data_IF_375531277750
#
_entry.id   IF_375531277750
#
_cell.length_a   1.000
_cell.length_b   1.000
_cell.length_c   1.000
_cell.angle_alpha   90.00
_cell.angle_beta   90.00
_cell.angle_gamma   90.00
#
_symmetry.space_group_name_H-M   'P 1'
#
loop_
_entity.id
_entity.type
_entity.pdbx_description
1 polymer ?
#
# COMPACT_ATOMS: atom_id res chain seq x y z
N UNK A 1 58.17 -26.83 -31.39
CA UNK A 1 57.89 -27.41 -29.83
C UNK A 1 56.81 -26.36 -29.61
N UNK A 2 55.68 -26.69 -30.17
CA UNK A 2 54.84 -25.73 -29.27
C UNK A 2 54.06 -25.56 -27.90
N UNK A 3 54.01 -25.36 -26.91
CA UNK A 3 53.18 -25.32 -26.18
C UNK A 3 51.77 -24.88 -26.03
N UNK A 4 51.14 -25.32 -26.22
CA UNK A 4 50.11 -25.00 -26.19
C UNK A 4 49.12 -24.64 -24.96
N UNK A 5 48.82 -23.71 -24.55
CA UNK A 5 48.05 -22.84 -23.29
C UNK A 5 46.82 -23.29 -23.17
N UNK A 6 46.28 -24.14 -22.61
CA UNK A 6 44.76 -23.95 -22.18
C UNK A 6 44.27 -23.40 -21.69
N UNK A 7 44.14 -22.26 -22.00
CA UNK A 7 43.53 -20.99 -20.94
C UNK A 7 42.22 -22.14 -20.38
N UNK A 8 42.45 -22.50 -19.13
CA UNK A 8 40.97 -22.64 -18.40
C UNK A 8 40.25 -21.10 -18.34
N UNK A 9 39.32 -21.32 -18.84
CA UNK A 9 38.11 -19.73 -17.98
C UNK A 9 37.54 -20.66 -17.03
N UNK A 10 38.22 -20.36 -15.94
CA UNK A 10 37.79 -20.65 -14.61
C UNK A 10 36.55 -19.39 -14.71
N UNK A 11 35.32 -19.95 -13.73
CA UNK A 11 34.17 -19.32 -13.82
C UNK A 11 34.90 -18.27 -12.60
N UNK A 12 34.91 -16.55 -13.24
CA UNK A 12 35.02 -15.63 -12.31
C UNK A 12 33.53 -15.42 -11.30
N UNK A 13 34.16 -16.08 -9.79
CA UNK A 13 33.38 -16.51 -8.89
C UNK A 13 31.95 -14.99 -8.44
N UNK A 14 32.80 -13.69 -8.99
CA UNK A 14 32.31 -12.55 -8.35
C UNK A 14 30.63 -12.32 -9.16
N UNK A 15 30.71 -12.59 -10.50
CA UNK A 15 29.61 -11.66 -11.18
C UNK A 15 28.76 -13.01 -12.20
N UNK A 16 28.89 -14.29 -11.68
CA UNK A 16 27.75 -15.19 -12.38
C UNK A 16 25.95 -14.57 -11.86
N UNK A 17 25.54 -15.14 -13.16
CA UNK A 17 24.35 -15.06 -13.44
C UNK A 17 23.24 -16.44 -13.25
N UNK A 18 22.32 -16.67 -12.35
CA UNK A 18 21.91 -17.98 -13.27
C UNK A 18 20.03 -17.63 -13.59
N UNK A 19 19.44 -18.64 -13.85
CA UNK A 19 17.84 -18.55 -14.05
C UNK A 19 17.46 -20.34 -13.84
N UNK A 20 16.29 -20.29 -13.50
CA UNK A 20 15.47 -21.48 -13.12
C UNK A 20 14.10 -21.27 -14.43
N UNK A 21 13.34 -22.22 -15.06
CA UNK A 21 12.45 -22.18 -15.72
C UNK A 21 11.91 -23.13 -15.29
N UNK A 22 10.28 -22.98 -14.92
CA UNK A 22 9.83 -24.03 -14.17
C UNK A 22 9.12 -25.18 -14.79
N UNK A 23 9.22 -25.08 -16.24
CA UNK A 23 8.58 -26.54 -16.80
C UNK A 23 10.40 -27.25 -17.17
N UNK A 24 11.69 -27.08 -16.32
CA UNK A 24 12.70 -27.87 -16.85
C UNK A 24 13.87 -27.61 -15.53
N UNK A 25 14.41 -29.36 -15.07
CA UNK A 25 15.06 -29.34 -14.32
C UNK A 25 16.40 -28.64 -14.33
N UNK A 26 16.37 -27.39 -15.35
CA UNK A 26 18.00 -27.10 -15.68
C UNK A 26 17.98 -25.54 -15.38
N UNK A 27 19.04 -25.52 -14.98
CA UNK A 27 19.81 -24.15 -14.09
C UNK A 27 20.84 -23.54 -15.09
N UNK A 28 20.53 -22.24 -15.74
CA UNK A 28 21.52 -21.70 -16.50
C UNK A 28 22.23 -20.62 -16.06
N UNK A 29 23.33 -20.89 -15.93
CA UNK A 29 24.44 -20.22 -15.97
C UNK A 29 25.41 -19.34 -16.79
N UNK A 30 25.47 -17.91 -16.27
CA UNK A 30 25.83 -17.12 -17.48
C UNK A 30 26.98 -15.99 -16.58
N UNK A 31 28.02 -15.90 -17.38
CA UNK A 31 29.02 -15.10 -16.02
C UNK A 31 29.04 -13.07 -16.32
N UNK A 32 28.09 -12.89 -17.01
CA UNK A 32 27.94 -11.35 -17.14
C UNK A 32 26.25 -11.08 -17.80
N UNK A 33 25.65 -12.04 -17.57
CA UNK A 33 23.98 -12.17 -17.76
C UNK A 33 23.53 -11.81 -18.91
N UNK A 34 24.57 -12.23 -20.19
CA UNK A 34 24.56 -12.11 -21.78
C UNK A 34 24.20 -13.83 -21.85
N UNK A 35 23.08 -14.10 -22.87
CA UNK A 35 22.84 -14.96 -23.41
C UNK A 35 23.72 -15.96 -24.14
N UNK A 36 24.46 -15.24 -24.62
CA UNK A 36 25.47 -16.38 -25.65
C UNK A 36 26.29 -17.09 -25.17
N UNK A 37 26.86 -17.25 -23.66
CA UNK A 37 27.69 -17.79 -23.21
C UNK A 37 26.94 -18.36 -21.90
N UNK A 38 25.44 -18.96 -21.79
CA UNK A 38 25.16 -19.64 -21.07
C UNK A 38 25.12 -21.22 -20.91
N UNK A 39 26.34 -21.48 -19.63
CA UNK A 39 26.26 -23.07 -19.10
C UNK A 39 24.88 -23.33 -18.55
N UNK A 40 24.53 -24.66 -19.07
CA UNK A 40 23.20 -25.59 -18.70
C UNK A 40 23.75 -26.65 -17.25
N UNK A 41 23.05 -26.94 -15.99
CA UNK A 41 23.68 -28.02 -15.26
C UNK A 41 21.86 -28.33 -15.02
N UNK A 42 21.73 -29.85 -15.04
CA UNK A 42 20.83 -31.12 -14.56
C UNK A 42 21.21 -30.23 -13.45
N UNK A 43 19.61 -30.74 -12.79
CA UNK A 43 19.35 -30.72 -11.34
C UNK A 43 18.01 -31.85 -11.12
N UNK A 44 18.98 -32.56 -10.08
CA UNK A 44 17.48 -33.11 -9.41
C UNK A 44 16.18 -32.80 -9.21
N UNK A 45 15.21 -33.33 -9.28
CA UNK A 45 13.88 -32.51 -8.85
C UNK A 45 13.70 -31.82 -7.41
N UNK A 46 14.67 -32.45 -6.31
CA UNK A 46 14.77 -32.00 -5.02
C UNK A 46 15.46 -31.25 -5.03
N UNK A 47 16.57 -30.95 -5.87
CA UNK A 47 17.03 -29.31 -6.00
C UNK A 47 16.22 -28.13 -6.65
N UNK A 48 15.82 -28.59 -7.67
CA UNK A 48 15.03 -27.67 -8.63
C UNK A 48 13.80 -27.34 -7.68
N UNK A 49 13.19 -28.06 -6.64
CA UNK A 49 12.11 -28.21 -5.47
C UNK A 49 12.68 -27.01 -4.60
N UNK A 50 13.63 -26.58 -3.93
CA UNK A 50 14.03 -26.04 -3.25
C UNK A 50 14.79 -24.62 -4.05
N UNK A 51 14.81 -24.55 -4.92
CA UNK A 51 15.22 -23.43 -5.55
C UNK A 51 13.78 -22.82 -6.24
N UNK A 52 12.91 -23.13 -6.81
CA UNK A 52 10.89 -23.01 -6.80
C UNK A 52 10.49 -22.32 -5.22
N UNK A 53 11.03 -23.10 -4.19
CA UNK A 53 10.96 -22.82 -2.85
C UNK A 53 11.07 -20.99 -2.28
N UNK A 54 12.19 -20.35 -3.59
CA UNK A 54 12.75 -19.51 -2.98
C UNK A 54 11.61 -18.24 -3.47
N UNK A 55 10.84 -17.95 -2.29
CA UNK A 55 9.99 -16.66 -2.36
C UNK A 55 10.00 -14.94 -2.84
N UNK A 56 9.29 -14.36 -3.14
CA UNK A 56 9.70 -12.77 -3.30
C UNK A 56 10.71 -12.20 -2.23
N UNK A 57 10.85 -12.80 -1.36
CA UNK A 57 12.14 -12.12 -0.23
C UNK A 57 13.19 -12.65 -0.43
N UNK A 58 14.58 -11.40 -0.91
CA UNK A 58 15.38 -12.47 -0.58
C UNK A 58 15.86 -14.00 -0.13
N UNK A 59 15.63 -14.86 -0.63
CA UNK A 59 16.27 -15.99 -0.17
C UNK A 59 17.28 -16.42 -0.98
N UNK A 60 18.89 -16.74 0.46
CA UNK A 60 19.48 -17.08 -0.40
C UNK A 60 19.86 -18.74 -0.43
N UNK A 61 20.12 -19.75 -0.93
CA UNK A 61 20.43 -21.32 -0.58
C UNK A 61 21.46 -21.52 -1.07
N UNK A 62 22.04 -22.50 -0.32
CA UNK A 62 23.44 -22.96 -0.71
C UNK A 62 23.18 -24.33 -1.02
N UNK A 63 23.17 -24.73 -2.28
CA UNK A 63 22.98 -25.97 -2.72
C UNK A 63 24.73 -26.35 -3.69
N UNK A 64 24.44 -28.01 -3.60
CA UNK A 64 25.54 -28.57 -4.16
C UNK A 64 25.31 -28.93 -5.86
N UNK A 65 25.91 -28.56 -6.83
CA UNK A 65 25.52 -28.49 -8.03
C UNK A 65 26.97 -29.18 -9.16
N UNK A 66 26.80 -30.12 -9.73
CA UNK A 66 27.86 -31.38 -10.54
C UNK A 66 28.19 -29.94 -11.97
N UNK A 67 28.57 -29.89 -11.45
CA UNK A 67 29.43 -27.95 -12.36
C UNK A 67 30.87 -28.91 -13.25
N UNK A 68 30.69 -29.22 -14.63
CA UNK A 68 31.96 -29.62 -15.55
C UNK A 68 32.73 -31.08 -15.02
N UNK A 69 31.58 -32.02 -14.13
CA UNK A 69 31.71 -32.86 -13.36
C UNK A 69 32.55 -32.91 -12.13
N UNK A 70 32.64 -31.79 -11.61
CA UNK A 70 32.90 -31.39 -10.22
C UNK A 70 31.70 -30.77 -9.38
N UNK A 71 31.68 -31.86 -8.44
CA UNK A 71 30.77 -31.33 -6.94
C UNK A 71 31.36 -30.11 -6.47
N UNK A 72 30.64 -28.65 -7.04
CA UNK A 72 30.68 -27.55 -6.64
C UNK A 72 29.59 -27.10 -5.71
N UNK A 73 29.90 -26.91 -4.36
CA UNK A 73 29.10 -25.59 -3.68
C UNK A 73 28.72 -24.80 -3.82
N UNK A 74 27.79 -24.28 -4.54
CA UNK A 74 27.19 -22.86 -5.09
C UNK A 74 26.48 -21.94 -3.57
N UNK A 75 26.59 -20.83 -4.11
CA UNK A 75 25.26 -20.27 -2.87
C UNK A 75 24.62 -19.61 -4.11
N UNK A 76 23.27 -19.79 -4.02
CA UNK A 76 22.28 -18.86 -5.14
C UNK A 76 21.67 -17.92 -4.09
N UNK A 77 21.86 -16.58 -4.53
CA UNK A 77 21.06 -15.37 -4.05
C UNK A 77 19.91 -15.43 -5.08
N UNK A 78 18.55 -15.02 -4.85
CA UNK A 78 17.60 -15.00 -6.25
C UNK A 78 16.17 -14.46 -5.50
N UNK A 79 15.55 -14.46 -6.67
CA UNK A 79 14.28 -14.10 -6.45
C UNK A 79 13.25 -14.76 -7.62
N UNK A 80 12.11 -15.19 -7.32
CA UNK A 80 10.79 -15.50 -8.22
C UNK A 80 11.02 -13.91 -9.32
N UNK A 81 10.94 -14.51 -10.35
CA UNK A 81 10.93 -13.64 -11.16
C UNK A 81 9.37 -13.00 -11.48
N UNK A 82 8.84 -14.09 -12.43
CA UNK A 82 7.54 -14.05 -12.59
C UNK A 82 6.64 -15.83 -12.49
N UNK A 83 5.90 -15.79 -12.85
CA UNK A 83 5.06 -17.14 -12.16
C UNK A 83 5.66 -18.30 -12.77
N UNK A 84 6.99 -18.26 -14.15
CA UNK A 84 7.51 -19.57 -13.98
C UNK A 84 8.97 -19.27 -14.40
N UNK A 85 9.58 -18.19 -13.53
CA UNK A 85 11.28 -18.14 -13.61
C UNK A 85 11.59 -17.40 -12.26
N UNK A 86 12.90 -17.93 -12.29
CA UNK A 86 13.54 -17.56 -10.77
C UNK A 86 14.91 -17.13 -11.22
N UNK A 87 15.55 -15.93 -10.69
CA UNK A 87 16.99 -15.94 -11.29
C UNK A 87 17.54 -15.08 -10.60
N UNK A 88 18.76 -14.90 -10.21
CA UNK A 88 19.48 -13.74 -9.31
C UNK A 88 21.17 -14.25 -9.27
N UNK A 89 21.66 -13.83 -8.29
CA UNK A 89 23.49 -13.94 -8.64
C UNK A 89 23.95 -15.10 -7.89
N UNK A 90 24.78 -16.01 -8.43
CA UNK A 90 25.67 -17.15 -7.99
C UNK A 90 27.10 -16.87 -7.80
N UNK A 91 27.62 -17.16 -6.13
CA UNK A 91 28.71 -17.51 -6.14
C UNK A 91 29.53 -18.61 -5.80
N UNK A 92 30.25 -18.98 -6.43
CA UNK A 92 31.02 -20.47 -6.14
C UNK A 92 31.85 -20.06 -4.39
N UNK A 93 32.24 -21.33 -4.23
CA UNK A 93 32.96 -21.30 -2.59
C UNK A 93 34.16 -21.60 -3.43
N UNK A 94 35.30 -20.79 -2.60
CA UNK A 94 36.32 -20.71 -3.58
C UNK A 94 36.87 -22.40 -3.21
N UNK A 95 37.68 -22.57 -4.84
CA UNK A 95 38.35 -24.04 -5.37
C UNK A 95 39.19 -24.54 -3.77
N UNK A 96 39.10 -24.93 -2.71
CA UNK A 96 39.72 -25.85 -1.80
C UNK A 96 39.23 -27.53 -1.62
N UNK A 97 40.32 -28.34 -1.58
CA UNK A 97 39.70 -30.05 -1.56
C UNK A 97 39.10 -30.01 0.05
N UNK A 98 38.30 -31.02 -0.26
CA UNK A 98 37.12 -30.99 0.52
C UNK A 98 37.64 -30.90 1.85
N UNK A 99 37.76 -29.90 2.49
CA UNK A 99 38.55 -29.54 3.75
C UNK A 99 36.75 -29.18 4.13
N UNK A 100 36.00 -29.43 5.27
CA UNK A 100 35.10 -28.73 6.03
C UNK A 100 35.48 -27.87 6.36
N UNK A 101 34.61 -25.90 5.56
CA UNK A 101 34.60 -25.00 6.28
C UNK A 101 35.28 -25.01 8.06
N UNK A 102 36.32 -24.68 8.38
CA UNK A 102 36.73 -24.60 9.64
C UNK A 102 35.40 -23.71 10.46
N UNK A 103 35.00 -23.79 11.69
CA UNK A 103 33.53 -23.68 12.46
C UNK A 103 33.69 -21.68 12.66
N UNK A 104 35.23 -21.17 12.38
CA UNK A 104 35.30 -19.95 12.46
C UNK A 104 35.39 -19.33 10.54
N UNK A 105 34.94 -19.79 9.48
CA UNK A 105 34.76 -19.51 8.26
C UNK A 105 33.11 -19.62 7.92
N UNK A 106 31.94 -20.81 8.43
CA UNK A 106 31.23 -20.59 8.85
C UNK A 106 30.61 -19.18 9.23
N UNK A 107 31.44 -19.35 10.89
CA UNK A 107 30.82 -17.84 11.79
C UNK A 107 31.28 -16.40 10.41
N UNK A 108 32.26 -16.32 10.08
CA UNK A 108 32.67 -15.50 9.43
C UNK A 108 31.83 -15.14 8.33
N UNK A 109 31.01 -16.00 7.46
CA UNK A 109 29.99 -15.79 6.42
C UNK A 109 28.75 -15.44 6.97
N UNK A 110 28.23 -16.29 8.26
CA UNK A 110 26.48 -16.09 8.40
C UNK A 110 26.85 -14.74 8.98
N UNK A 111 27.75 -14.14 9.81
CA UNK A 111 28.01 -12.45 10.19
C UNK A 111 28.14 -11.98 8.81
N UNK A 112 28.58 -11.85 7.57
CA UNK A 112 28.73 -10.85 6.02
C UNK A 112 27.71 -11.10 5.90
N UNK A 113 26.59 -12.20 5.48
CA UNK A 113 25.62 -12.18 5.21
C UNK A 113 24.60 -11.78 6.20
N UNK A 114 24.50 -11.85 7.56
CA UNK A 114 23.52 -10.56 8.77
C UNK A 114 23.98 -9.08 8.25
N UNK A 115 25.44 -9.13 7.79
CA UNK A 115 25.90 -7.47 8.10
C UNK A 115 25.19 -7.18 6.54
N UNK A 116 25.18 -7.65 5.66
CA UNK A 116 25.03 -6.76 3.87
C UNK A 116 23.40 -7.40 4.09
N UNK A 117 22.81 -7.60 4.65
CA UNK A 117 21.02 -8.08 4.68
C UNK A 117 20.43 -6.59 4.55
N UNK A 118 20.06 -6.67 3.59
CA UNK A 118 18.75 -5.39 3.31
C UNK A 118 17.71 -5.15 4.05
N UNK A 119 17.55 -5.74 5.68
CA UNK A 119 16.84 -5.53 6.52
C UNK A 119 17.90 -5.02 7.80
N UNK A 120 17.24 -4.02 8.69
CA UNK A 120 17.61 -3.60 9.67
C UNK A 120 17.77 -5.56 10.74
N UNK A 121 18.70 -5.69 11.42
CA UNK A 121 18.94 -6.86 12.02
C UNK A 121 18.84 -6.92 13.59
N UNK A 122 18.21 -6.95 14.66
CA UNK A 122 18.84 -7.20 15.95
C UNK A 122 18.12 -8.62 16.28
N UNK A 123 19.17 -9.61 17.19
CA UNK A 123 19.02 -10.33 17.79
C UNK A 123 19.15 -9.66 19.71
N UNK A 124 18.09 -9.96 20.20
CA UNK A 124 17.70 -9.82 21.47
C UNK A 124 17.83 -11.07 22.14
N UNK A 125 18.33 -11.00 24.20
CA UNK A 125 18.46 -12.38 25.02
C UNK A 125 16.97 -12.27 25.30
N UNK A 126 16.92 -13.09 26.37
CA UNK A 126 15.23 -13.36 27.07
C UNK A 126 15.12 -12.03 27.69
N UNK A 127 15.75 -11.19 28.18
CA UNK A 127 16.01 -9.92 29.03
C UNK A 127 15.38 -8.79 27.99
N UNK A 128 15.73 -8.45 26.72
CA UNK A 128 15.36 -7.68 25.63
C UNK A 128 16.58 -6.82 25.40
N UNK A 129 18.08 -7.31 25.93
CA UNK A 129 19.42 -6.89 25.95
C UNK A 129 19.72 -6.98 24.27
N UNK A 130 20.31 -6.48 23.44
CA UNK A 130 20.54 -6.55 22.52
C UNK A 130 21.86 -7.02 22.20
N UNK A 131 21.77 -7.89 21.79
CA UNK A 131 23.03 -9.49 21.57
C UNK A 131 24.01 -8.94 19.90
N UNK A 132 22.75 -8.90 19.13
CA UNK A 132 23.61 -8.16 18.00
C UNK A 132 23.16 -7.19 16.87
N UNK A 133 23.12 -6.10 16.16
CA UNK A 133 23.25 -5.20 15.41
C UNK A 133 23.42 -5.04 14.18
N UNK A 134 23.16 -5.00 13.24
CA UNK A 134 24.11 -5.22 12.25
C UNK A 134 24.35 -3.62 11.46
N UNK A 135 24.69 -3.59 10.32
CA UNK A 135 25.19 -2.52 9.42
C UNK A 135 23.86 -1.53 9.34
N UNK A 136 22.92 -1.87 9.02
CA UNK A 136 21.81 -1.45 8.63
C UNK A 136 21.10 -0.79 9.72
N UNK A 137 20.91 -1.27 10.81
CA UNK A 137 20.42 -0.92 11.86
C UNK A 137 21.16 0.46 12.25
N UNK A 138 22.88 0.02 12.05
CA UNK A 138 23.68 1.24 12.42
C UNK A 138 23.64 2.91 11.88
N UNK A 139 23.53 2.45 10.60
CA UNK A 139 22.71 3.07 9.29
C UNK A 139 21.93 4.26 9.65
N UNK A 140 20.64 3.81 10.13
CA UNK A 140 19.45 4.32 10.62
C UNK A 140 19.27 4.83 11.56
N UNK A 141 19.98 4.24 12.93
CA UNK A 141 20.01 4.95 13.98
C UNK A 141 20.90 5.56 14.42
N UNK A 142 22.77 5.41 13.88
CA UNK A 142 23.51 6.51 14.11
C UNK A 142 24.50 5.60 15.35
N UNK A 143 23.85 4.69 15.82
CA UNK A 143 24.17 4.33 17.16
C UNK A 143 25.56 2.81 16.58
N UNK A 144 26.16 2.91 17.08
CA UNK A 144 27.00 1.89 16.62
C UNK A 144 26.96 0.35 17.39
N UNK A 145 27.11 -1.06 16.94
CA UNK A 145 26.97 -1.89 17.55
C UNK A 145 27.62 -2.67 18.83
N UNK A 146 28.63 -2.24 18.75
CA UNK A 146 29.87 -2.17 20.06
C UNK A 146 29.18 -1.06 21.03
N UNK A 147 28.32 0.08 20.57
CA UNK A 147 27.87 1.07 22.01
C UNK A 147 26.88 0.34 22.55
N UNK A 148 25.52 -0.26 21.50
CA UNK A 148 24.43 -0.95 22.35
C UNK A 148 24.52 -2.65 22.96
N UNK A 149 25.20 -3.09 22.34
CA UNK A 149 25.46 -4.37 22.89
C UNK A 149 25.11 -4.51 24.45
N UNK A 150 24.49 -5.12 24.81
CA UNK A 150 24.05 -5.53 26.47
C UNK A 150 23.01 -4.52 26.99
N UNK A 151 22.82 -3.51 25.98
CA UNK A 151 21.68 -2.27 26.41
C UNK A 151 20.38 -2.85 26.05
N UNK A 152 19.48 -2.16 26.23
CA UNK A 152 17.92 -2.79 26.46
C UNK A 152 17.24 -1.73 25.19
N UNK A 153 17.25 -2.94 24.30
CA UNK A 153 15.78 -2.41 23.49
C UNK A 153 15.13 -1.35 23.44
N UNK A 154 13.93 -1.72 24.52
CA UNK A 154 13.57 -0.95 25.10
C UNK A 154 13.59 0.40 26.01
N UNK A 155 14.96 0.72 26.54
CA UNK A 155 15.49 2.29 26.58
C UNK A 155 15.88 2.80 25.68
N UNK A 156 16.70 1.96 24.35
CA UNK A 156 16.88 3.02 23.52
C UNK A 156 15.80 3.21 22.12
N UNK A 157 14.96 2.30 21.97
CA UNK A 157 13.95 2.84 20.83
C UNK A 157 12.58 3.41 21.00
N UNK A 158 11.95 2.85 22.16
CA UNK A 158 10.51 3.02 22.86
C UNK A 158 9.71 3.90 23.60
N UNK A 159 9.06 4.77 23.56
CA UNK A 159 8.53 5.70 24.75
C UNK A 159 8.82 4.68 25.85
N UNK A 160 8.46 5.17 27.26
CA UNK A 160 8.19 4.69 28.69
C UNK A 160 7.17 3.77 28.66
N UNK A 161 5.99 4.52 27.72
CA UNK A 161 4.30 3.63 27.40
C UNK A 161 4.54 2.32 26.97
N UNK A 162 5.65 2.53 25.67
CA UNK A 162 5.30 1.40 24.68
C UNK A 162 6.18 0.13 24.84
N UNK A 163 7.50 0.64 25.98
CA UNK A 163 8.23 -0.11 26.96
C UNK A 163 7.34 -1.03 27.36
N UNK A 164 6.58 -0.37 27.97
CA UNK A 164 5.86 -1.37 29.12
C UNK A 164 4.74 -1.84 28.13
N UNK A 165 4.35 -1.58 27.20
CA UNK A 165 3.45 -2.66 26.19
C UNK A 165 3.64 -3.96 25.70
N UNK A 166 5.19 -3.37 25.26
CA UNK A 166 6.10 -4.46 24.10
C UNK A 166 7.03 -5.64 25.38
N UNK A 167 7.44 -5.33 26.46
CA UNK A 167 8.19 -6.12 27.33
C UNK A 167 7.07 -7.25 28.00
N UNK A 168 5.88 -6.87 28.31
CA UNK A 168 4.84 -7.52 28.29
C UNK A 168 4.30 -8.61 27.22
N UNK A 169 4.19 -7.87 26.03
CA UNK A 169 4.36 -8.89 24.89
C UNK A 169 5.56 -9.67 24.33
N UNK A 170 7.13 -9.34 24.52
CA UNK A 170 8.33 -10.25 24.93
C UNK A 170 7.79 -11.65 25.72
N UNK A 171 7.58 -10.97 27.08
CA UNK A 171 7.74 -11.78 27.94
C UNK A 171 6.70 -13.14 28.03
N UNK A 172 5.79 -12.45 27.30
CA UNK A 172 4.26 -13.94 26.97
C UNK A 172 4.96 -14.76 25.80
N UNK A 173 5.44 -13.81 24.66
CA UNK A 173 6.10 -14.50 23.57
C UNK A 173 7.37 -15.50 23.48
N UNK A 174 8.15 -15.19 24.70
CA UNK A 174 9.13 -16.08 25.38
C UNK A 174 8.51 -17.55 25.92
N UNK A 175 7.53 -17.10 26.43
CA UNK A 175 6.46 -18.71 26.29
C UNK A 175 5.51 -19.32 25.53
N UNK A 176 5.59 -18.62 24.58
CA UNK A 176 4.63 -19.27 23.63
C UNK A 176 5.46 -19.39 22.76
N UNK A 177 6.72 -19.55 22.27
CA UNK A 177 7.57 -19.44 20.90
C UNK A 177 7.19 -18.99 19.36
N UNK A 178 6.16 -18.15 19.11
CA UNK A 178 5.69 -18.57 17.89
C UNK A 178 6.23 -16.67 17.20
N UNK A 179 6.29 -17.23 15.83
CA UNK A 179 7.00 -16.24 14.95
C UNK A 179 5.64 -14.83 14.87
N UNK A 180 5.91 -13.07 15.14
CA UNK A 180 5.04 -12.65 14.64
C UNK A 180 5.58 -11.15 14.13
N UNK A 181 4.33 -10.81 13.29
CA UNK A 181 4.91 -9.39 12.98
C UNK A 181 3.99 -8.20 13.16
N UNK A 182 4.70 -7.21 13.28
CA UNK A 182 4.55 -6.11 13.62
C UNK A 182 5.02 -4.68 13.25
N UNK A 183 3.84 -3.41 12.92
CA UNK A 183 4.47 -2.78 12.23
C UNK A 183 4.99 -1.12 13.49
N UNK A 184 6.21 -0.54 13.13
CA UNK A 184 6.52 0.07 14.13
C UNK A 184 6.94 1.37 13.96
N UNK A 185 6.64 2.61 14.08
CA UNK A 185 7.56 3.75 13.67
C UNK A 185 8.96 3.69 14.50
N UNK A 186 10.00 4.14 14.06
CA UNK A 186 11.17 4.07 14.54
C UNK A 186 11.83 5.69 14.12
N UNK A 187 12.31 6.45 15.24
CA UNK A 187 13.24 7.67 15.12
C UNK A 187 14.77 7.27 14.49
N UNK A 188 14.71 7.44 13.19
CA UNK A 188 15.69 7.25 12.91
C UNK A 188 17.04 9.06 12.26
N UNK A 189 17.98 8.72 11.98
CA UNK A 189 18.58 10.11 11.29
C UNK A 189 17.90 10.66 10.37
N UNK A 190 17.35 9.70 9.38
CA UNK A 190 16.49 10.37 8.22
C UNK A 190 14.84 10.99 8.50
N UNK A 191 14.91 10.85 10.05
CA UNK A 191 13.34 11.45 10.34
C UNK A 191 12.87 9.83 11.12
N UNK A 192 11.54 9.83 11.11
CA UNK A 192 10.80 8.80 11.24
C UNK A 192 10.64 8.21 10.14
N UNK A 193 10.87 6.77 10.33
CA UNK A 193 10.52 5.61 9.48
C UNK A 193 9.42 4.51 10.03
N UNK A 194 8.65 3.94 9.04
CA UNK A 194 7.49 2.96 9.51
C UNK A 194 8.94 1.69 9.25
N UNK A 195 8.62 0.80 9.99
CA UNK A 195 9.11 -0.50 10.11
C UNK A 195 8.44 -1.56 10.23
N UNK A 196 8.16 -2.43 9.22
CA UNK A 196 7.46 -4.04 9.43
C UNK A 196 8.98 -5.10 10.25
N UNK A 197 8.00 -5.20 11.49
CA UNK A 197 9.28 -5.96 11.86
C UNK A 197 8.80 -7.55 11.60
N UNK A 198 9.48 -8.58 11.18
CA UNK A 198 9.57 -9.98 11.54
C UNK A 198 10.12 -10.53 12.66
N UNK A 199 9.50 -10.90 13.16
CA UNK A 199 10.14 -11.38 15.00
C UNK A 199 9.79 -13.15 15.04
N UNK A 200 10.97 -13.50 15.53
CA UNK A 200 11.26 -15.28 15.37
C UNK A 200 12.20 -15.42 16.14
N UNK A 201 12.07 -16.49 16.93
CA UNK A 201 12.59 -16.95 18.24
C UNK A 201 13.19 -18.45 18.31
N UNK A 202 14.68 -18.29 17.61
CA UNK A 202 15.80 -19.07 17.93
C UNK A 202 16.04 -19.78 19.25
N UNK A 203 16.30 -21.04 19.65
CA UNK A 203 16.91 -22.04 20.42
C UNK A 203 18.63 -21.60 19.93
N UNK A 204 19.54 -21.79 21.34
CA UNK A 204 20.95 -22.18 21.10
C UNK A 204 21.12 -23.25 21.28
N UNK A 205 21.50 -23.86 20.32
CA UNK A 205 21.81 -25.81 20.37
C UNK A 205 22.97 -26.05 21.48
N UNK A 206 23.47 -25.38 22.04
CA UNK A 206 24.92 -25.15 22.55
C UNK A 206 24.41 -25.59 24.37
N UNK A 207 23.48 -26.95 24.69
CA UNK A 207 23.73 -27.18 26.02
C UNK A 207 22.99 -26.17 27.19
N UNK A 208 22.74 -25.20 26.75
CA UNK A 208 21.92 -23.83 27.65
C UNK A 208 20.81 -23.53 26.84
N UNK A 209 19.68 -24.00 26.84
CA UNK A 209 18.25 -23.88 26.64
C UNK A 209 18.50 -22.10 26.94
N UNK A 210 18.92 -20.72 25.91
CA UNK A 210 19.16 -19.71 25.48
C UNK A 210 18.21 -19.80 24.48
N UNK A 211 17.33 -18.83 24.69
CA UNK A 211 15.95 -18.66 23.48
C UNK A 211 16.87 -16.91 23.17
N UNK A 212 16.74 -16.99 21.59
CA UNK A 212 16.59 -15.31 21.70
C UNK A 212 16.25 -14.76 20.62
N UNK A 213 15.79 -13.84 20.54
CA UNK A 213 14.90 -12.94 19.44
C UNK A 213 15.71 -12.19 18.44
N UNK A 214 14.95 -13.11 17.51
CA UNK A 214 15.62 -12.04 15.98
C UNK A 214 14.37 -11.33 15.61
N UNK A 215 15.04 -9.53 15.41
CA UNK A 215 14.35 -8.70 14.82
C UNK A 215 14.81 -8.69 13.62
N UNK A 216 13.47 -8.78 12.45
CA UNK A 216 14.01 -8.38 11.40
C UNK A 216 13.07 -7.00 10.77
N UNK A 217 13.75 -6.01 10.39
CA UNK A 217 12.69 -5.15 10.24
C UNK A 217 12.90 -4.42 8.85
N UNK A 218 11.61 -4.37 7.96
CA UNK A 218 11.90 -3.90 6.19
C UNK A 218 11.23 -2.50 6.57
N UNK A 219 11.94 -1.36 6.09
CA UNK A 219 11.87 -0.44 6.34
C UNK A 219 10.31 0.00 4.57
N UNK A 220 9.36 0.03 5.48
CA UNK A 220 7.62 0.04 4.50
C UNK A 220 8.03 1.56 4.15
N UNK A 221 7.99 2.61 4.86
CA UNK A 221 7.42 3.97 4.66
C UNK A 221 7.52 4.77 3.77
N UNK A 222 7.94 4.54 2.35
CA UNK A 222 7.78 4.89 0.94
C UNK A 222 6.72 3.94 0.21
N UNK A 223 7.01 3.08 0.36
CA UNK A 223 5.81 1.38 0.30
C UNK A 223 4.55 2.10 0.55
N UNK A 224 4.04 2.50 2.08
CA UNK A 224 3.35 2.84 2.76
C UNK A 224 3.00 4.50 2.16
N UNK A 225 3.72 4.90 2.31
CA UNK A 225 2.87 6.65 1.22
C UNK A 225 2.80 6.48 0.34
N UNK A 226 3.34 6.16 -0.45
CA UNK A 226 2.70 5.82 -2.03
C UNK A 226 1.28 5.08 -2.34
N UNK A 227 1.16 3.83 -1.46
CA UNK A 227 -0.25 3.07 -1.13
C UNK A 227 -1.45 4.55 -0.65
N UNK A 228 -0.80 5.35 0.53
CA UNK A 228 -1.96 6.22 1.17
C UNK A 228 -2.22 7.04 -0.20
N UNK A 229 -1.03 7.78 -0.89
CA UNK A 229 -1.24 8.80 -2.18
C UNK A 229 -1.97 7.90 -3.15
N UNK A 230 -1.95 6.62 -3.22
CA UNK A 230 -2.87 6.07 -4.85
C UNK A 230 -4.28 6.00 -3.78
N UNK A 231 -4.55 5.61 -2.60
CA UNK A 231 -5.83 5.44 -2.02
C UNK A 231 -6.14 7.10 -2.30
N UNK A 232 -5.43 8.11 -1.72
CA UNK A 232 -6.24 9.25 -1.32
C UNK A 232 -6.78 9.73 -3.35
N UNK A 233 -5.82 9.43 -4.34
CA UNK A 233 -5.87 10.10 -5.49
C UNK A 233 -7.01 9.60 -6.24
N UNK A 234 -7.49 7.90 -5.53
CA UNK A 234 -8.94 6.81 -5.95
C UNK A 234 -9.60 7.25 -5.57
N UNK A 235 -10.40 8.25 -4.27
CA UNK A 235 -10.93 8.33 -3.44
C UNK A 235 -11.02 9.83 -3.49
N UNK A 236 -10.71 10.71 -3.73
CA UNK A 236 -10.75 12.37 -3.16
C UNK A 236 -10.60 13.00 -5.25
N UNK A 237 -11.49 14.17 -4.94
CA UNK A 237 -12.02 15.05 -6.05
C UNK A 237 -10.29 15.56 -5.84
N UNK A 238 -10.01 16.00 -7.10
CA UNK A 238 -8.12 16.92 -6.84
C UNK A 238 -8.47 18.31 -7.12
N UNK A 239 -9.49 18.59 -7.47
CA UNK A 239 -9.77 20.58 -7.67
C UNK A 239 -10.58 20.60 -5.92
N UNK A 240 -11.50 19.95 -5.60
CA UNK A 240 -12.43 20.25 -4.36
C UNK A 240 -11.78 19.55 -3.08
N UNK A 241 -11.22 18.95 -3.37
CA UNK A 241 -10.42 17.53 -2.16
C UNK A 241 -11.51 16.71 -1.63
N UNK A 242 -12.76 16.67 -1.92
CA UNK A 242 -13.81 16.26 -1.53
C UNK A 242 -14.06 14.53 -1.83
N UNK A 243 -14.40 13.84 -1.87
CA UNK A 243 -14.79 12.16 -1.87
C UNK A 243 -15.53 12.40 -3.47
N UNK A 244 -14.72 11.69 -4.31
CA UNK A 244 -15.20 11.31 -5.52
C UNK A 244 -16.23 10.25 -5.95
N UNK A 245 -16.61 10.64 -7.06
CA UNK A 245 -17.80 9.54 -7.82
C UNK A 245 -17.27 7.69 -6.84
N UNK A 246 -16.15 7.09 -7.06
CA UNK A 246 -15.82 6.19 -6.35
C UNK A 246 -16.16 5.87 -5.07
N UNK A 247 -15.60 7.01 -4.01
CA UNK A 247 -15.66 6.94 -2.87
C UNK A 247 -17.30 6.81 -2.54
N UNK A 248 -18.06 7.59 -2.97
CA UNK A 248 -19.42 8.19 -2.65
C UNK A 248 -20.39 7.10 -2.92
N UNK A 249 -19.82 6.16 -4.05
CA UNK A 249 -20.55 4.80 -4.21
C UNK A 249 -20.16 4.02 -2.75
N UNK A 250 -19.07 3.44 -2.44
CA UNK A 250 -18.90 3.16 -1.47
C UNK A 250 -19.57 3.44 0.35
N UNK A 251 -19.20 4.66 0.43
CA UNK A 251 -19.95 5.21 1.33
C UNK A 251 -21.74 5.27 1.44
N UNK A 252 -22.39 5.36 0.12
CA UNK A 252 -23.82 4.91 0.29
C UNK A 252 -23.88 3.76 0.35
N UNK A 253 -23.41 2.71 -0.33
CA UNK A 253 -23.84 0.77 0.13
C UNK A 253 -23.04 0.90 1.53
N UNK A 254 -22.64 1.42 2.45
CA UNK A 254 -22.25 0.98 3.25
C UNK A 254 -23.35 1.86 4.47
N UNK A 255 -23.70 2.90 4.05
CA UNK A 255 -24.67 3.64 4.83
C UNK A 255 -25.74 2.53 4.65
N UNK A 256 -26.84 2.34 3.09
CA UNK A 256 -27.59 0.93 3.33
C UNK A 256 -27.37 0.01 4.23
N UNK A 257 -26.29 -0.71 3.82
CA UNK A 257 -25.79 -1.74 4.74
C UNK A 257 -26.19 -1.70 6.75
N UNK A 258 -25.78 -0.59 6.81
CA UNK A 258 -25.80 -0.54 8.31
C UNK A 258 -26.98 0.15 9.02
N UNK A 259 -27.94 1.19 8.29
CA UNK A 259 -29.14 1.85 8.61
C UNK A 259 -30.39 0.91 9.04
N UNK A 260 -30.12 -0.34 9.19
CA UNK A 260 -31.71 -1.03 9.65
C UNK A 260 -32.65 -0.36 9.11
N UNK A 261 -33.32 -0.48 9.97
CA UNK A 261 -34.83 0.54 9.97
C UNK A 261 -35.04 1.73 9.27
N UNK A 262 -33.43 2.46 9.47
CA UNK A 262 -33.85 3.90 9.32
C UNK A 262 -33.47 3.63 7.98
N UNK A 263 -33.69 5.11 7.18
CA UNK A 263 -33.62 5.70 6.04
C UNK A 263 -32.17 6.60 5.92
N UNK A 264 -32.09 6.48 4.60
CA UNK A 264 -30.19 6.64 4.39
C UNK A 264 -31.21 7.51 2.72
N UNK A 265 -30.59 9.11 3.03
CA UNK A 265 -30.81 9.89 1.63
C UNK A 265 -29.35 10.49 1.16
N UNK A 266 -29.83 11.27 -0.39
CA UNK A 266 -29.16 11.98 -0.99
C UNK A 266 -29.72 13.11 -1.92
N UNK A 267 -28.37 14.04 -1.45
CA UNK A 267 -29.39 15.49 -2.70
C UNK A 267 -28.25 15.15 -3.68
N UNK A 268 -28.33 15.47 -5.14
CA UNK A 268 -27.70 15.15 -5.70
C UNK A 268 -28.15 16.92 -5.98
N UNK A 269 -26.41 17.66 -6.60
CA UNK A 269 -26.45 18.77 -7.19
C UNK A 269 -26.46 18.97 -8.54
N UNK A 270 -26.29 19.77 -9.41
CA UNK A 270 -25.90 20.34 -10.17
C UNK A 270 -25.73 21.82 -10.79
N UNK A 271 -24.84 22.59 -10.65
CA UNK A 271 -24.76 24.18 -10.57
C UNK A 271 -25.11 24.92 -12.12
N UNK A 272 -25.87 25.71 -12.02
CA UNK A 272 -26.34 26.38 -12.97
C UNK A 272 -25.43 27.09 -13.54
N UNK A 273 -25.02 26.75 -15.09
CA UNK A 273 -24.41 27.35 -16.14
C UNK A 273 -22.73 27.57 -15.94
N UNK A 274 -21.91 26.77 -14.85
CA UNK A 274 -20.80 26.53 -14.69
C UNK A 274 -20.35 26.34 -16.14
N UNK A 275 -20.86 25.66 -17.08
CA UNK A 275 -19.78 25.98 -18.15
C UNK A 275 -19.44 27.10 -18.75
N UNK A 276 -20.71 28.16 -18.82
CA UNK A 276 -20.10 29.19 -19.46
C UNK A 276 -19.57 30.07 -18.47
N UNK A 277 -19.73 30.02 -17.23
CA UNK A 277 -18.58 30.48 -16.37
C UNK A 277 -16.80 30.57 -16.74
N UNK A 278 -16.66 28.97 -17.00
CA UNK A 278 -15.73 28.28 -17.72
C UNK A 278 -15.06 28.93 -19.08
N UNK A 279 -15.94 28.84 -19.90
CA UNK A 279 -15.91 29.54 -21.16
C UNK A 279 -15.40 31.29 -21.17
N UNK A 280 -16.13 32.06 -20.12
CA UNK A 280 -15.56 33.32 -20.33
C UNK A 280 -14.37 33.81 -19.36
N UNK A 281 -14.05 33.00 -18.32
CA UNK A 281 -13.36 33.22 -16.97
C UNK A 281 -12.10 32.15 -17.44
N UNK A 282 -11.98 31.03 -17.81
CA UNK A 282 -11.18 30.09 -18.18
C UNK A 282 -11.45 29.43 -17.02
N UNK A 283 -10.95 27.60 -16.98
CA UNK A 283 -10.76 26.36 -16.43
C UNK A 283 -10.36 26.75 -15.35
N UNK A 284 -9.29 27.29 -14.78
CA UNK A 284 -8.49 27.92 -13.36
C UNK A 284 -9.80 28.55 -12.60
N UNK A 285 -10.41 29.61 -12.98
CA UNK A 285 -11.47 30.23 -12.76
C UNK A 285 -12.17 29.52 -11.73
N UNK A 286 -13.12 28.32 -13.11
CA UNK A 286 -13.54 27.73 -12.66
C UNK A 286 -13.61 26.76 -11.69
N UNK A 287 -12.28 26.07 -11.53
CA UNK A 287 -11.57 25.36 -10.01
C UNK A 287 -11.63 25.93 -8.98
N UNK A 288 -11.57 27.59 -9.02
CA UNK A 288 -11.51 28.60 -7.77
C UNK A 288 -12.62 28.27 -7.27
N UNK A 289 -13.72 28.36 -8.18
CA UNK A 289 -15.70 28.64 -7.70
C UNK A 289 -15.51 27.23 -7.23
N UNK A 290 -15.39 26.46 -7.94
CA UNK A 290 -15.84 25.08 -7.07
C UNK A 290 -15.32 24.72 -5.84
N UNK A 291 -14.11 25.06 -5.89
CA UNK A 291 -13.71 25.10 -4.43
C UNK A 291 -14.36 25.95 -3.40
N UNK A 292 -14.70 27.20 -3.45
CA UNK A 292 -15.44 28.35 -3.44
C UNK A 292 -16.99 27.55 -2.97
N UNK A 293 -17.52 27.05 -3.60
CA UNK A 293 -18.92 26.44 -3.64
C UNK A 293 -18.71 25.09 -2.54
N UNK A 294 -17.73 24.23 -2.93
CA UNK A 294 -17.69 23.38 -1.91
C UNK A 294 -17.83 23.60 -0.38
N UNK A 295 -16.78 24.74 -0.02
CA UNK A 295 -16.66 25.23 1.14
C UNK A 295 -18.29 25.60 1.53
N UNK A 296 -18.96 26.18 0.72
CA UNK A 296 -20.32 26.54 0.70
C UNK A 296 -21.24 25.89 0.97
N UNK A 297 -21.21 24.59 0.51
CA UNK A 297 -21.92 23.30 0.32
C UNK A 297 -22.07 23.13 1.86
N UNK A 298 -20.52 22.98 2.12
CA UNK A 298 -20.02 22.08 3.35
C UNK A 298 -20.53 23.08 4.40
N UNK A 299 -20.54 23.98 4.46
CA UNK A 299 -21.44 25.15 5.57
C UNK A 299 -22.68 25.28 5.83
N UNK A 300 -23.59 24.48 4.68
CA UNK A 300 -25.06 24.18 4.94
C UNK A 300 -25.04 22.75 5.84
N UNK A 301 -24.20 21.75 5.59
CA UNK A 301 -24.03 20.12 6.57
C UNK A 301 -24.23 20.21 8.06
N UNK A 302 -24.68 18.85 8.41
CA UNK A 302 -24.55 18.81 9.32
C UNK A 302 -23.15 18.08 9.74
N UNK A 303 -22.51 17.41 10.97
CA UNK A 303 -21.49 16.81 11.07
C UNK A 303 -21.69 15.27 10.46
N UNK A 304 -22.86 14.50 10.94
CA UNK A 304 -23.16 13.38 10.14
C UNK A 304 -23.45 13.09 8.50
N UNK A 305 -23.61 14.19 8.04
CA UNK A 305 -23.39 14.69 6.20
C UNK A 305 -22.16 14.53 5.54
N UNK A 306 -22.73 14.12 4.52
CA UNK A 306 -20.60 13.77 3.84
C UNK A 306 -21.34 14.78 2.69
N UNK A 307 -20.17 15.17 1.89
CA UNK A 307 -20.35 15.74 0.41
C UNK A 307 -18.96 15.46 -0.43
N UNK A 308 -19.49 14.88 -1.61
CA UNK A 308 -18.87 14.47 -2.35
C UNK A 308 -19.21 15.39 -3.65
N UNK A 309 -18.17 15.21 -5.30
CA UNK A 309 -18.00 15.67 -6.06
C UNK A 309 -17.73 14.49 -7.34
N UNK A 310 -18.86 14.24 -8.21
CA UNK A 310 -19.15 13.49 -8.51
C UNK A 310 -17.97 13.66 -10.13
N UNK A 311 -17.61 15.01 -10.23
CA UNK A 311 -17.27 15.48 -11.91
C UNK A 311 -17.60 17.11 -12.04
N UNK A 312 -17.04 17.85 -12.88
CA UNK A 312 -17.77 18.88 -13.56
C UNK A 312 -18.47 19.70 -12.43
N UNK A 313 -19.57 20.00 -12.82
CA UNK A 313 -20.56 20.70 -11.48
C UNK A 313 -21.40 19.69 -10.73
N UNK A 314 -21.42 18.87 -10.54
CA UNK A 314 -21.98 17.38 -10.23
C UNK A 314 -21.46 17.46 -8.55
N UNK A 315 -22.33 17.71 -7.48
CA UNK A 315 -22.25 17.50 -5.96
C UNK A 315 -23.09 16.26 -5.57
N UNK A 316 -22.65 15.23 -4.39
CA UNK A 316 -23.75 14.47 -3.72
C UNK A 316 -23.43 15.07 -2.47
N UNK A 317 -24.62 15.11 -1.59
CA UNK A 317 -25.10 15.13 -0.36
C UNK A 317 -25.25 13.56 0.40
N UNK A 318 -24.66 13.08 1.27
CA UNK A 318 -25.21 11.89 1.85
C UNK A 318 -25.40 11.97 3.22
N UNK A 319 -26.78 11.52 3.68
CA UNK A 319 -26.90 11.80 4.72
C UNK A 319 -27.54 10.36 5.22
N UNK A 320 -26.87 9.76 6.13
CA UNK A 320 -27.24 8.66 6.78
C UNK A 320 -28.72 8.77 7.91
N UNK A 321 -29.55 7.82 8.56
CA UNK A 321 -30.26 7.90 9.59
C UNK A 321 -31.20 9.07 9.26
N UNK A 322 -31.74 9.84 8.08
CA UNK A 322 -32.23 10.77 7.63
C UNK A 322 -33.93 10.88 7.44
N UNK A 323 -34.65 11.50 7.06
CA UNK A 323 -35.77 11.77 6.65
C UNK A 323 -36.04 12.67 4.91
N UNK A 324 -36.89 12.50 4.41
CA UNK A 324 -37.98 13.09 3.96
C UNK A 324 -37.37 14.50 3.78
N UNK A 325 -37.99 14.87 5.45
CA UNK A 325 -38.24 16.81 5.48
C UNK A 325 -36.74 17.18 5.76
N UNK A 326 -35.69 16.25 6.29
CA UNK A 326 -34.61 16.76 6.72
C UNK A 326 -33.85 17.13 5.56
N UNK A 327 -33.91 16.31 4.58
CA UNK A 327 -33.39 16.48 3.26
C UNK A 327 -33.90 17.73 2.24
N UNK A 328 -35.23 17.86 2.30
CA UNK A 328 -35.54 18.79 1.60
C UNK A 328 -35.12 20.76 2.78
N UNK A 329 -34.72 20.12 3.97
CA UNK A 329 -34.44 21.38 4.94
C UNK A 329 -32.86 21.58 4.28
N UNK A 330 -31.99 20.63 4.21
CA UNK A 330 -30.58 20.50 3.59
C UNK A 330 -30.91 21.07 2.16
N UNK A 331 -32.07 20.55 1.16
CA UNK A 331 -31.76 21.62 -0.05
C UNK A 331 -32.52 23.06 -0.53
N UNK A 332 -33.04 23.21 0.66
CA UNK A 332 -33.37 24.70 0.88
C UNK A 332 -32.13 25.32 1.47
N UNK A 333 -31.58 25.07 2.59
CA UNK A 333 -30.38 25.71 3.11
C UNK A 333 -29.56 25.98 1.59
N UNK A 334 -28.91 24.98 1.31
CA UNK A 334 -28.43 24.76 -0.19
C UNK A 334 -28.85 25.82 -1.02
N UNK A 335 -29.86 25.81 -1.47
CA UNK A 335 -30.67 26.66 -2.64
C UNK A 335 -30.31 28.04 -1.95
N UNK A 336 -30.34 28.51 -1.02
CA UNK A 336 -30.30 29.71 -0.02
C UNK A 336 -28.93 30.48 -0.09
N UNK A 337 -28.16 29.56 0.31
CA UNK A 337 -26.28 29.99 0.49
C UNK A 337 -26.02 30.05 -0.97
N UNK A 338 -26.60 29.32 -2.42
CA UNK A 338 -25.92 29.26 -3.38
C UNK A 338 -26.13 30.54 -4.37
N UNK A 339 -27.57 31.01 -3.86
CA UNK A 339 -28.23 32.07 -4.43
C UNK A 339 -27.03 33.78 -4.30
N UNK A 340 -26.24 33.21 -3.09
CA UNK A 340 -24.94 34.52 -2.46
C UNK A 340 -24.07 34.51 -3.43
N UNK A 341 -23.44 35.89 -3.97
CA UNK A 341 -22.76 35.80 -4.94
C UNK A 341 -21.24 35.12 -4.09
N UNK A 342 -20.72 34.55 -5.19
CA UNK A 342 -19.04 34.14 -4.72
C UNK A 342 -18.10 35.47 -5.69
N UNK A 343 -17.06 35.68 -4.55
CA UNK A 343 -15.95 36.42 -4.55
C UNK A 343 -14.95 35.28 -5.37
N UNK A 344 -14.03 35.32 -6.34
CA UNK A 344 -12.92 35.62 -7.10
C UNK A 344 -11.98 36.14 -6.91
N UNK A 345 -11.00 36.48 -6.36
CA UNK A 345 -10.19 37.15 -6.59
C UNK A 345 -11.18 38.38 -6.38
N UNK A 346 -11.24 39.69 -7.53
CA UNK A 346 -11.77 40.70 -7.42
C UNK A 346 -13.31 40.68 -8.46
N UNK A 347 -13.88 39.68 -9.09
CA UNK A 347 -15.01 39.25 -9.67
C UNK A 347 -16.00 38.46 -9.20
N UNK A 348 -16.97 38.65 -8.99
CA UNK A 348 -18.32 38.62 -8.24
C UNK A 348 -19.28 37.70 -9.15
N UNK A 349 -19.50 36.54 -8.79
CA UNK A 349 -19.71 35.22 -9.53
C UNK A 349 -21.51 34.97 -9.01
N UNK A 350 -22.32 34.82 -9.56
CA UNK A 350 -23.56 34.20 -9.05
C UNK A 350 -23.79 32.83 -9.99
N UNK A 351 -23.98 32.12 -8.80
CA UNK A 351 -24.58 30.55 -9.79
C UNK A 351 -25.62 29.94 -8.70
N UNK A 352 -26.40 29.35 -9.32
CA UNK A 352 -27.36 28.80 -8.61
C UNK A 352 -27.52 26.76 -8.74
N UNK A 353 -27.96 26.26 -8.73
CA UNK A 353 -28.37 24.82 -8.69
C UNK A 353 -29.57 24.00 -8.91
N UNK A 354 -29.56 23.03 -9.39
CA UNK A 354 -30.89 22.41 -9.39
C UNK A 354 -30.41 21.03 -8.44
N UNK A 355 -31.83 20.90 -7.79
CA UNK A 355 -31.48 19.80 -6.73
C UNK A 355 -32.17 18.78 -6.85
N UNK A 356 -32.13 17.20 -6.70
CA UNK A 356 -32.55 16.01 -6.99
C UNK A 356 -32.89 15.38 -5.53
N UNK A 357 -33.66 15.36 -4.87
CA UNK A 357 -33.55 13.91 -3.41
C UNK A 357 -34.07 12.75 -3.32
N UNK A 358 -33.05 11.93 -3.32
CA UNK A 358 -33.52 10.70 -3.17
C UNK A 358 -33.39 9.47 -2.08
N UNK A 359 -34.19 8.38 -1.41
CA UNK A 359 -34.24 7.43 -0.50
C UNK A 359 -33.93 6.38 -0.84
N UNK A 360 -33.30 5.84 0.29
CA UNK A 360 -33.28 4.66 0.32
C UNK A 360 -34.35 4.47 1.70
N UNK A 361 -35.12 2.75 1.45
CA UNK A 361 -34.88 1.86 0.27
C UNK A 361 -35.67 2.08 -0.35
N UNK A 362 -36.60 3.32 -0.08
CA UNK A 362 -38.05 3.65 -1.17
C UNK A 362 -37.75 3.78 -2.47
N UNK A 363 -37.21 4.53 -3.06
CA UNK A 363 -36.15 5.35 -4.12
C UNK A 363 -34.98 4.28 -4.70
N UNK A 364 -34.38 3.63 -4.22
CA UNK A 364 -33.54 2.35 -4.59
C UNK A 364 -32.66 1.80 -3.25
N UNK A 365 -32.32 0.99 -3.51
CA UNK A 365 -31.74 -0.26 -2.71
C UNK A 365 -30.25 -0.19 -2.92
N UNK A 366 -29.21 0.15 -3.58
CA UNK A 366 -28.06 0.32 -3.48
C UNK A 366 -27.38 1.88 -3.98
N UNK A 367 -26.47 2.10 -4.05
CA UNK A 367 -25.85 3.28 -4.37
C UNK A 367 -25.78 3.77 -6.26
N UNK A 368 -26.13 2.84 -6.96
CA UNK A 368 -26.27 2.95 -8.30
C UNK A 368 -27.90 3.27 -8.64
N UNK A 369 -28.76 2.94 -8.31
CA UNK A 369 -30.33 3.20 -7.80
C UNK A 369 -30.72 3.92 -7.26
N UNK A 370 -30.49 4.91 -6.19
CA UNK A 370 -30.39 5.85 -5.97
C UNK A 370 -29.82 7.31 -5.77
N UNK A 371 -28.56 7.16 -6.80
CA UNK A 371 -27.56 8.15 -7.64
C UNK A 371 -28.42 8.51 -9.01
N UNK A 372 -28.82 7.51 -9.09
CA UNK A 372 -29.81 7.49 -10.88
C UNK A 372 -31.16 8.15 -10.44
N UNK A 373 -31.74 7.82 -9.32
CA UNK A 373 -33.14 8.52 -9.14
C UNK A 373 -32.82 9.66 -8.56
N UNK A 374 -32.44 10.55 -7.83
CA UNK A 374 -31.53 11.25 -7.57
C UNK A 374 -31.38 12.58 -8.65
N UNK A 375 -30.53 12.09 -9.35
CA UNK A 375 -30.22 12.69 -10.81
C UNK A 375 -31.41 12.63 -11.82
N UNK A 376 -32.22 11.76 -11.91
CA UNK A 376 -33.95 12.23 -12.56
C UNK A 376 -35.00 13.32 -12.12
N UNK A 377 -34.58 13.28 -10.47
CA UNK A 377 -35.45 14.46 -9.96
C UNK A 377 -34.86 15.71 -9.86
N UNK A 378 -33.14 15.64 -10.24
CA UNK A 378 -32.72 17.01 -10.65
C UNK A 378 -33.32 17.45 -11.43
N UNK A 379 -32.94 16.77 -12.63
CA UNK A 379 -32.90 17.16 -13.89
C UNK A 379 -34.63 17.64 -14.47
N UNK A 380 -35.73 17.00 -13.28
CA UNK A 380 -36.82 17.47 -13.34
C UNK A 380 -36.97 19.52 -12.56
N UNK A 381 -36.04 19.22 -11.86
CA UNK A 381 -35.65 20.72 -11.19
C UNK A 381 -35.18 21.63 -12.39
N UNK A 382 -34.30 21.11 -12.99
CA UNK A 382 -33.71 22.07 -14.31
C UNK A 382 -34.87 22.35 -15.08
N UNK A 383 -35.45 21.43 -15.63
CA UNK A 383 -37.09 21.87 -16.16
C UNK A 383 -38.41 22.73 -15.85
N UNK A 384 -38.19 22.72 -14.72
CA UNK A 384 -39.13 23.65 -13.61
C UNK A 384 -38.63 24.77 -13.53
N UNK A 385 -37.67 25.33 -13.88
CA UNK A 385 -36.96 26.85 -14.11
C UNK A 385 -35.66 26.91 -13.05
N UNK A 386 -35.26 25.88 -12.41
CA UNK A 386 -33.83 25.91 -11.93
C UNK A 386 -33.63 26.62 -10.87
N UNK A 387 -33.07 26.37 -9.62
CA UNK A 387 -32.95 27.39 -8.50
C UNK A 387 -33.76 26.35 -7.26
N UNK A 388 -34.25 25.40 -7.60
CA UNK A 388 -35.52 24.60 -6.94
C UNK A 388 -34.59 22.89 -6.70
N UNK A 389 -35.54 22.70 -5.43
CA UNK A 389 -35.31 20.77 -5.73
C UNK A 389 -36.41 20.15 -5.57
N UNK A 390 -36.08 18.82 -6.32
CA UNK A 390 -37.53 18.07 -6.49
C UNK A 390 -36.99 16.51 -5.81
N UNK A 391 -38.04 16.11 -4.97
CA UNK A 391 -37.52 14.81 -4.79
C UNK A 391 -38.60 13.38 -5.32
N UNK A 392 -38.01 12.57 -5.67
CA UNK A 392 -37.74 11.81 -6.69
C UNK A 392 -39.37 11.04 -6.65
N UNK A 393 -40.43 10.93 -7.77
CA UNK A 393 -41.50 10.02 -7.95
C UNK A 393 -41.27 9.00 -9.28
N UNK A 394 -41.92 7.94 -9.10
CA UNK A 394 -41.89 7.47 -10.31
C UNK A 394 -42.36 7.47 -11.17
N UNK A 395 -43.24 8.85 -11.56
CA UNK A 395 -43.61 9.38 -12.55
C UNK A 395 -42.94 10.24 -13.28
N UNK A 396 -41.72 10.51 -12.82
CA UNK A 396 -40.76 11.11 -13.28
C UNK A 396 -39.99 10.42 -14.59
N UNK A 397 -39.64 9.33 -14.33
CA UNK A 397 -39.04 8.37 -15.17
C UNK A 397 -39.42 8.02 -16.42
N UNK A 398 -41.04 8.34 -16.52
CA UNK A 398 -42.19 8.40 -17.91
C UNK A 398 -41.48 9.75 -18.80
N UNK A 399 -41.19 10.99 -17.98
CA UNK A 399 -40.56 12.08 -18.62
C UNK A 399 -39.30 12.10 -19.48
N UNK A 400 -38.45 11.23 -18.76
CA UNK A 400 -37.26 11.40 -19.50
C UNK A 400 -37.11 10.11 -21.04
N UNK A 401 -38.02 10.01 -20.96
CA UNK A 401 -38.46 8.08 -22.24
C UNK A 401 -38.57 9.23 -23.34
N UNK A 402 -39.76 10.02 -23.21
CA UNK A 402 -40.51 10.97 -23.53
C UNK A 402 -39.20 11.97 -24.72
N UNK A 403 -38.15 12.26 -24.21
CA UNK A 403 -37.80 13.28 -24.42
C UNK A 403 -36.22 12.72 -25.41
N UNK A 404 -35.81 11.83 -25.42
CA UNK A 404 -34.79 10.46 -25.94
C UNK A 404 -35.30 10.35 -27.42
N UNK A 405 -36.36 10.18 -27.72
CA UNK A 405 -37.23 9.84 -28.81
C UNK A 405 -37.77 11.34 -30.02
N UNK A 406 -37.44 11.98 -29.54
CA UNK A 406 -37.76 13.85 -30.45
C UNK A 406 -36.00 14.33 -31.06
#
# INVERSE_FOLDING_TARGET
MMKQIQEQTALNPLHSHWRLADDRNVLYLSPTGETDTEKTVELSPEQAGRIREITAITSSLLITLLIEKQVTAVHLVGRKINNREWAGSLATWPDTPAVAPTQAQELSFAEQIVSEANSVIAILDSRGKICRFNRLCEEYTGLKERDVIGQSVFKLFMSRREAVASRHYIENFFRNVNAYEIERWIKTRKGQRLFLFRNKFVHNGSGKNEIFLICAGTDITEERRTQERLRILANTDTVTGLPNRNAIHEFINHAIASAGESQVGIVYLDLDNFKKINDAYGHMFGDQLLQAVSLALLSCLEEDQLLARLGGDEFIVLAAHTSQAALEAVASRILTRLRQPFRIGLIEVYTGCAIGISLAPRHGQDSESLIRTADTAMYNAKEGGRGQFCVFSPEMNQRVFDYHWL
#
